data_IF_755231161491
#
_entry.id   IF_755231161491
#
_cell.length_a   1.000
_cell.length_b   1.000
_cell.length_c   1.000
_cell.angle_alpha   90.00
_cell.angle_beta   90.00
_cell.angle_gamma   90.00
#
_symmetry.space_group_name_H-M   'P 1'
#
loop_
_entity.id
_entity.type
_entity.pdbx_description
1 polymer ?
#
# COMPACT_ATOMS: atom_id res chain seq x y z
N UNK A 1 4.12 36.16 -13.76
CA UNK A 1 4.69 35.74 -12.84
C UNK A 1 5.55 34.04 -13.29
N UNK A 2 6.72 34.35 -13.99
CA UNK A 2 7.26 32.78 -14.04
C UNK A 2 7.24 32.10 -12.61
N UNK A 3 6.00 31.27 -12.28
CA UNK A 3 6.60 30.19 -11.81
C UNK A 3 7.53 29.53 -11.76
N UNK A 4 8.69 29.67 -10.61
CA UNK A 4 9.56 28.93 -10.10
C UNK A 4 9.30 27.37 -9.87
N UNK A 5 9.32 26.63 -10.78
CA UNK A 5 8.85 25.59 -10.79
C UNK A 5 10.12 24.77 -9.93
N UNK A 6 10.38 24.17 -8.84
CA UNK A 6 10.68 23.32 -7.91
C UNK A 6 10.70 21.80 -8.24
N UNK A 7 11.45 21.59 -9.28
CA UNK A 7 11.28 20.76 -10.47
C UNK A 7 11.01 18.51 -9.02
N UNK A 8 9.90 18.77 -8.70
CA UNK A 8 9.82 17.31 -8.31
C UNK A 8 9.89 17.47 -6.36
N UNK A 9 9.92 18.16 -6.55
CA UNK A 9 10.24 18.39 -4.54
C UNK A 9 9.28 18.20 -4.57
N UNK A 10 7.81 18.72 -4.15
CA UNK A 10 6.59 18.78 -3.61
C UNK A 10 6.00 17.69 -3.89
N UNK A 11 5.98 17.03 -5.13
CA UNK A 11 5.52 15.83 -5.41
C UNK A 11 6.34 14.64 -4.73
N UNK A 12 7.63 14.77 -4.55
CA UNK A 12 8.24 13.94 -3.60
C UNK A 12 8.38 13.96 -2.88
N UNK A 13 8.33 14.97 -1.56
CA UNK A 13 7.42 14.98 -0.14
C UNK A 13 6.03 14.39 -0.10
N UNK A 14 5.43 15.00 -1.33
CA UNK A 14 3.86 14.29 -1.36
C UNK A 14 3.71 12.23 -1.33
N UNK A 15 4.67 12.30 -2.03
CA UNK A 15 5.09 10.52 -2.00
C UNK A 15 5.56 10.23 -0.85
N UNK A 16 6.43 10.67 -0.13
CA UNK A 16 7.28 10.39 0.86
C UNK A 16 6.02 10.70 2.06
N UNK A 17 5.00 11.47 2.31
CA UNK A 17 4.14 11.49 3.06
C UNK A 17 3.20 10.40 3.03
N UNK A 18 3.15 10.22 1.70
CA UNK A 18 1.87 8.91 1.60
C UNK A 18 2.27 7.68 2.33
N UNK A 19 3.51 7.32 1.51
CA UNK A 19 4.16 5.96 2.08
C UNK A 19 4.03 6.07 3.27
N UNK A 20 4.61 6.56 4.27
CA UNK A 20 4.69 6.53 5.31
C UNK A 20 3.54 6.58 6.52
N UNK A 21 2.35 7.18 5.60
CA UNK A 21 1.30 7.57 6.11
C UNK A 21 0.62 5.65 6.08
N UNK A 22 0.67 5.29 4.92
CA UNK A 22 0.29 3.80 4.38
C UNK A 22 0.93 2.51 5.62
N UNK A 23 1.97 3.01 5.71
CA UNK A 23 3.25 1.58 6.63
C UNK A 23 2.48 2.28 8.05
N UNK A 24 2.40 3.70 8.61
CA UNK A 24 2.09 3.72 9.68
C UNK A 24 0.32 2.90 9.79
N UNK A 25 -0.05 2.96 9.42
CA UNK A 25 -1.55 2.78 8.93
C UNK A 25 -1.69 1.33 9.30
N UNK A 26 -0.81 0.11 8.34
CA UNK A 26 -0.34 -0.98 8.43
C UNK A 26 0.07 -1.39 10.07
N UNK A 27 1.37 -0.64 10.28
CA UNK A 27 1.66 -0.97 11.69
C UNK A 27 0.75 -0.55 12.57
N UNK A 28 -0.55 0.26 12.74
CA UNK A 28 -1.38 0.40 13.56
C UNK A 28 -1.92 -1.09 13.48
N UNK A 29 -2.10 -1.93 12.56
CA UNK A 29 -3.14 -2.82 12.28
C UNK A 29 -2.41 -4.31 12.97
N UNK A 30 -1.10 -4.04 13.57
CA UNK A 30 -0.20 -5.18 13.84
C UNK A 30 0.56 -5.47 12.62
N UNK A 31 0.78 -4.86 11.20
CA UNK A 31 1.14 -5.29 10.40
C UNK A 31 2.64 -5.01 10.18
N UNK A 32 4.07 -5.89 10.06
CA UNK A 32 4.97 -5.07 10.11
C UNK A 32 5.74 -4.46 8.95
N UNK A 33 4.93 -3.78 8.41
CA UNK A 33 5.19 -2.44 7.02
C UNK A 33 6.49 -2.15 6.79
N UNK A 34 7.12 -2.09 5.81
CA UNK A 34 8.28 -1.02 6.42
C UNK A 34 8.53 -0.78 4.75
N UNK A 35 9.05 0.69 4.49
CA UNK A 35 9.55 1.83 3.27
C UNK A 35 10.75 0.46 2.58
N UNK A 36 10.59 0.28 1.22
CA UNK A 36 11.95 -0.28 1.04
C UNK A 36 13.02 0.88 0.62
N UNK A 37 13.90 0.95 0.91
CA UNK A 37 15.01 1.94 0.49
C UNK A 37 15.97 1.82 -0.78
N UNK A 38 16.13 2.39 -1.09
CA UNK A 38 16.80 2.37 -2.78
C UNK A 38 18.17 1.92 -2.50
N UNK A 39 18.85 0.50 -2.70
CA UNK A 39 20.02 0.12 -2.46
C UNK A 39 20.97 0.94 -3.59
N UNK A 40 21.98 1.02 -2.18
CA UNK A 40 23.26 2.09 -2.65
C UNK A 40 23.20 3.37 -2.49
N UNK A 41 21.65 3.94 -2.32
CA UNK A 41 21.79 5.08 -2.16
C UNK A 41 22.15 5.94 -0.24
N UNK A 42 22.75 6.63 -0.53
CA UNK A 42 22.96 8.13 0.23
C UNK A 42 21.99 8.58 0.93
N UNK A 43 22.03 8.97 2.53
CA UNK A 43 20.71 9.53 2.57
C UNK A 43 19.45 9.14 2.75
N UNK A 44 18.93 7.91 2.97
CA UNK A 44 17.91 7.33 3.14
C UNK A 44 17.07 7.48 2.01
N UNK A 45 17.47 7.80 1.06
CA UNK A 45 16.08 7.69 -0.72
C UNK A 45 15.44 6.13 -0.47
N UNK A 46 14.62 6.61 -0.90
CA UNK A 46 13.30 4.93 -0.64
C UNK A 46 12.97 4.79 -2.31
N UNK A 47 12.73 3.62 -2.81
CA UNK A 47 11.99 3.16 -3.81
C UNK A 47 10.76 3.52 -3.91
N UNK A 48 9.95 3.90 -3.21
CA UNK A 48 8.58 4.35 -3.30
C UNK A 48 7.56 2.81 -3.29
N UNK A 49 7.95 2.17 -3.20
CA UNK A 49 7.64 1.02 -2.67
C UNK A 49 7.45 0.51 -1.25
N UNK A 50 6.53 -0.51 -0.39
CA UNK A 50 6.76 -0.49 1.00
C UNK A 50 6.28 -2.52 0.62
N UNK A 51 7.16 -2.72 1.54
CA UNK A 51 7.23 -4.66 2.21
C UNK A 51 6.37 -4.35 3.00
N UNK A 52 5.31 -5.64 2.93
CA UNK A 52 4.22 -5.93 3.80
C UNK A 52 4.45 -7.79 3.66
N UNK A 53 4.71 -8.19 5.23
CA UNK A 53 5.02 -9.17 5.55
C UNK A 53 3.45 -9.75 5.01
N UNK A 54 3.02 -11.03 4.53
CA UNK A 54 2.08 -11.81 4.67
C UNK A 54 2.19 -13.25 4.16
N UNK A 55 1.86 -13.97 5.38
CA UNK A 55 1.79 -15.51 5.05
C UNK A 55 3.12 -16.04 5.10
N UNK A 56 3.49 -16.08 3.91
CA UNK A 56 4.70 -16.99 3.32
C UNK A 56 6.02 -15.96 2.37
N UNK A 57 5.28 -14.72 2.16
CA UNK A 57 5.98 -13.73 1.98
C UNK A 57 6.27 -12.55 1.93
N UNK A 58 7.36 -11.65 1.79
CA UNK A 58 6.70 -9.80 1.54
C UNK A 58 6.04 -9.52 0.88
N UNK A 59 5.13 -9.24 0.82
CA UNK A 59 4.49 -8.38 -0.45
C UNK A 59 4.95 -7.25 -0.90
N UNK A 60 5.39 -6.73 -2.28
CA UNK A 60 6.06 -5.17 -2.34
C UNK A 60 4.84 -4.48 -2.90
N UNK A 61 4.39 -3.75 -2.19
CA UNK A 61 2.92 -2.99 -2.45
C UNK A 61 3.78 -1.02 -2.77
N UNK A 62 3.12 -1.11 -4.04
CA UNK A 62 3.03 0.44 -4.81
C UNK A 62 2.21 1.12 -4.33
N UNK A 63 2.65 2.88 -3.63
CA UNK A 63 1.82 3.74 -3.33
C UNK A 63 1.68 4.65 -4.21
N UNK A 64 0.73 5.21 -5.20
CA UNK A 64 0.02 6.27 -5.82
C UNK A 64 -0.84 7.01 -4.96
N UNK A 65 -0.61 8.21 -5.26
CA UNK A 65 -1.32 8.99 -4.69
C UNK A 65 -1.03 10.09 -6.30
N UNK A 66 -2.85 10.54 -6.75
CA UNK A 66 -3.04 11.90 -7.88
C UNK A 66 -4.53 12.17 -6.93
N UNK A 67 -4.47 13.59 -7.47
CA UNK A 67 -5.51 14.41 -7.89
C UNK A 67 -6.67 13.93 -8.30
N UNK A 68 -6.18 13.61 -9.30
CA UNK A 68 -7.52 13.31 -10.37
C UNK A 68 -7.20 11.58 -10.37
N UNK A 69 -7.81 11.14 -11.39
CA UNK A 69 -7.41 10.02 -12.33
C UNK A 69 -8.47 8.45 -11.37
N UNK A 70 -8.74 8.83 -9.94
CA UNK A 70 -8.94 7.63 -9.14
C UNK A 70 -10.42 7.83 -8.46
N UNK A 71 -11.09 9.15 -8.99
CA UNK A 71 -12.74 9.43 -8.60
C UNK A 71 -13.54 8.38 -9.24
N UNK A 72 -13.42 7.67 -10.08
CA UNK A 72 -14.22 6.89 -10.32
C UNK A 72 -14.15 5.67 -9.43
N UNK A 73 -13.18 5.05 -9.43
CA UNK A 73 -12.91 3.87 -8.81
C UNK A 73 -13.57 4.13 -7.02
N UNK A 74 -13.57 5.56 -6.82
CA UNK A 74 -14.00 5.61 -5.19
C UNK A 74 -15.25 5.68 -5.28
N UNK A 75 -15.98 6.18 -6.28
CA UNK A 75 -17.55 6.08 -6.58
C UNK A 75 -18.23 5.22 -6.75
N UNK A 76 -17.70 3.83 -7.36
CA UNK A 76 -17.88 2.74 -7.60
C UNK A 76 -17.65 1.67 -5.90
N UNK A 77 -16.74 2.46 -5.37
CA UNK A 77 -16.86 1.73 -4.16
C UNK A 77 -17.67 2.19 -3.00
N UNK A 78 -18.21 3.49 -3.64
CA UNK A 78 -18.99 4.33 -2.27
C UNK A 78 -20.13 3.24 -2.43
N UNK A 79 -20.47 2.43 -0.49
CA UNK A 79 -21.56 1.77 -0.07
C UNK A 79 -21.12 0.19 -0.33
N UNK A 80 -19.82 0.19 -0.84
CA UNK A 80 -19.40 -1.31 -0.81
C UNK A 80 -18.12 -1.68 -0.44
N UNK A 81 -17.94 -3.12 0.33
CA UNK A 81 -16.79 -3.39 0.73
C UNK A 81 -15.43 -3.63 -0.26
N UNK A 82 -16.03 -3.95 -1.14
CA UNK A 82 -14.96 -3.99 -2.27
C UNK A 82 -15.25 -4.00 -3.96
N UNK A 83 -14.33 -3.53 -4.70
CA UNK A 83 -14.61 -3.68 -5.85
C UNK A 83 -14.13 -4.35 -6.85
N UNK A 84 -14.56 -5.23 -7.47
CA UNK A 84 -13.79 -6.27 -8.50
C UNK A 84 -13.72 -5.56 -9.89
N UNK A 85 -12.53 -5.29 -10.49
CA UNK A 85 -12.77 -4.53 -12.01
C UNK A 85 -11.73 -5.67 -12.91
N UNK A 86 -12.11 -5.51 -14.06
CA UNK A 86 -11.27 -6.27 -15.00
C UNK A 86 -11.11 -5.87 -16.29
N UNK A 87 -10.48 -5.23 -16.80
CA UNK A 87 -10.22 -5.36 -18.27
C UNK A 87 -10.06 -6.35 -19.45
N UNK A 88 -10.50 -6.39 -20.71
CA UNK A 88 -10.35 -7.49 -21.74
C UNK A 88 -9.44 -7.92 -21.35
N UNK A 89 -9.22 -9.30 -21.39
CA UNK A 89 -8.21 -9.99 -21.87
C UNK A 89 -7.03 -10.02 -20.94
N UNK A 90 -7.31 -9.32 -19.18
CA UNK A 90 -6.57 -9.11 -18.30
C UNK A 90 -7.15 -10.04 -17.16
N UNK A 91 -6.63 -9.89 -16.18
CA UNK A 91 -6.95 -10.69 -15.22
C UNK A 91 -7.68 -9.84 -13.78
N UNK A 92 -8.51 -10.23 -13.27
CA UNK A 92 -9.41 -9.52 -12.46
C UNK A 92 -9.04 -8.83 -11.16
N UNK A 93 -8.67 -7.73 -10.55
CA UNK A 93 -8.00 -6.64 -9.63
C UNK A 93 -9.05 -6.45 -8.65
N UNK A 94 -8.93 -6.84 -7.58
CA UNK A 94 -9.90 -6.36 -6.69
C UNK A 94 -9.51 -4.68 -5.99
N UNK A 95 -10.29 -3.98 -5.53
CA UNK A 95 -10.04 -2.88 -5.08
C UNK A 95 -10.65 -2.36 -3.26
N UNK A 96 -9.77 -2.58 -2.51
CA UNK A 96 -10.79 -2.48 -1.47
C UNK A 96 -9.86 -0.97 -0.33
N UNK A 97 -10.76 -0.65 0.67
CA UNK A 97 -10.05 0.46 1.66
C UNK A 97 -9.11 -0.46 2.18
N UNK A 98 -7.73 0.40 2.74
CA UNK A 98 -6.55 -0.15 3.46
C UNK A 98 -6.92 -0.93 4.74
N UNK A 99 -8.00 0.10 5.34
CA UNK A 99 -7.91 -0.78 6.84
C UNK A 99 -8.53 -2.06 6.36
N UNK A 100 -9.70 -2.48 5.49
CA UNK A 100 -10.46 -3.49 5.60
C UNK A 100 -8.97 -4.68 5.20
N UNK A 101 -8.67 -4.28 4.46
CA UNK A 101 -6.78 -4.58 3.84
C UNK A 101 -6.06 -5.36 4.66
N UNK A 102 -5.94 -4.31 5.84
CA UNK A 102 -5.43 -4.42 6.70
C UNK A 102 -5.32 -5.65 7.72
N UNK A 103 -6.79 -5.41 8.12
CA UNK A 103 -7.73 -6.33 9.05
C UNK A 103 -7.84 -7.49 8.11
N UNK A 104 -7.78 -7.90 6.96
CA UNK A 104 -7.77 -9.20 6.34
C UNK A 104 -6.37 -9.82 6.50
N UNK A 105 -5.18 -8.74 6.25
CA UNK A 105 -3.73 -9.17 6.11
C UNK A 105 -3.74 -9.87 7.41
N UNK A 106 -4.03 -8.91 8.87
CA UNK A 106 -3.47 -9.19 9.71
C UNK A 106 -4.29 -10.84 10.34
N UNK A 107 -5.71 -10.73 10.16
CA UNK A 107 -5.87 -12.21 10.39
C UNK A 107 -5.58 -13.39 9.36
N UNK A 108 -4.86 -13.37 8.12
CA UNK A 108 -4.44 -14.34 7.83
C UNK A 108 -3.33 -14.77 8.66
N UNK A 109 -2.22 -13.67 9.06
CA UNK A 109 -1.29 -13.41 9.30
C UNK A 109 -1.37 -14.56 10.97
N UNK A 110 -2.46 -14.38 11.90
CA UNK A 110 -3.21 -14.92 13.02
C UNK A 110 -2.85 -15.96 13.05
N UNK A 111 -4.04 -16.37 11.85
CA UNK A 111 -4.41 -17.88 11.20
C UNK A 111 -3.15 -18.82 11.28
N UNK A 112 -2.25 -18.56 10.76
CA UNK A 112 -1.02 -18.67 9.90
C UNK A 112 0.07 -19.07 11.95
N UNK A 113 -0.02 -17.80 12.09
CA UNK A 113 0.48 -18.43 13.69
C UNK A 113 -0.16 -19.66 14.44
N UNK A 114 -1.73 -19.50 14.72
CA UNK A 114 -2.61 -20.75 15.26
C UNK A 114 -1.78 -22.14 14.91
N UNK A 115 -2.04 -21.71 13.47
CA UNK A 115 -1.64 -23.40 13.31
C UNK A 115 -0.34 -23.92 13.30
N UNK A 116 0.13 -23.06 13.16
CA UNK A 116 1.62 -23.28 13.67
C UNK A 116 2.06 -23.68 15.00
N UNK A 117 1.27 -23.21 16.18
CA UNK A 117 1.37 -23.40 17.25
C UNK A 117 0.43 -24.74 17.66
N UNK A 118 -0.42 -25.16 16.54
CA UNK A 118 -1.54 -26.73 16.55
C UNK A 118 -0.24 -27.28 16.39
N UNK A 119 0.62 -27.77 15.19
CA UNK A 119 1.44 -28.68 14.73
C UNK A 119 2.57 -28.89 15.59
N UNK A 120 2.52 -28.19 16.57
CA UNK A 120 4.28 -28.19 17.47
C UNK A 120 3.70 -29.07 19.05
#
# INVERSE_FOLDING_TARGET
>A
MPRTRTGGKAPREKGDRFERAIVRLLQDHGIGAERIPLSGSIGGSYSGDISVPCIDRDLVVEAKSRNTGFRQLYKWLEGRDALVLKSDRCEPLVILRLDLAAKIAFAAESMKAKTWLNEL
#
